data_IF_879263439420
#
_entry.id   IF_879263439420
#
_cell.length_a   1.000
_cell.length_b   1.000
_cell.length_c   1.000
_cell.angle_alpha   90.00
_cell.angle_beta   90.00
_cell.angle_gamma   90.00
#
_symmetry.space_group_name_H-M   'P 1'
#
loop_
_entity.id
_entity.type
_entity.pdbx_description
1 polymer ?
#
# COMPACT_ATOMS: atom_id res chain seq x y z
N UNK A 1 -2.16 12.44 -6.56
CA UNK A 1 -2.47 12.96 -5.52
C UNK A 1 -0.20 13.00 -5.03
N UNK A 2 -0.82 14.00 -4.08
CA UNK A 2 0.66 14.00 -3.76
C UNK A 2 0.99 13.97 -2.50
N UNK A 3 2.31 13.20 -2.22
CA UNK A 3 2.18 12.60 -0.52
C UNK A 3 3.41 12.91 -0.07
N UNK A 4 3.33 14.11 1.13
CA UNK A 4 5.25 14.38 1.67
C UNK A 4 4.69 14.04 3.09
N UNK A 5 6.04 13.74 3.81
CA UNK A 5 5.98 13.40 4.86
C UNK A 5 7.21 14.26 5.64
N UNK A 6 7.09 15.51 6.87
CA UNK A 6 8.00 17.02 6.56
C UNK A 6 8.45 16.22 8.46
N UNK A 7 9.74 15.91 8.52
CA UNK A 7 10.23 14.88 9.98
C UNK A 7 9.76 14.27 10.54
N UNK A 8 8.94 13.22 10.10
CA UNK A 8 8.47 12.23 10.79
C UNK A 8 9.25 11.23 11.89
N UNK A 9 8.60 11.62 13.03
CA UNK A 9 9.33 10.81 14.15
C UNK A 9 8.29 10.01 14.59
N UNK A 10 8.74 8.55 14.86
CA UNK A 10 8.42 7.79 15.56
C UNK A 10 8.89 6.84 17.04
N UNK A 11 7.86 7.02 18.14
CA UNK A 11 8.50 6.04 19.12
C UNK A 11 7.81 5.04 19.51
N UNK A 12 8.63 3.53 19.59
CA UNK A 12 7.75 2.45 19.47
C UNK A 12 8.33 1.60 21.09
N UNK A 13 7.55 1.22 21.72
CA UNK A 13 8.41 0.16 22.88
C UNK A 13 9.65 0.97 23.45
N UNK A 14 9.72 2.74 23.78
CA UNK A 14 10.91 3.68 23.94
C UNK A 14 11.94 4.02 23.25
N UNK A 15 11.66 3.07 22.09
CA UNK A 15 12.91 2.89 21.16
C UNK A 15 12.28 3.77 19.81
N UNK A 16 13.56 4.79 19.26
CA UNK A 16 13.04 5.65 18.27
C UNK A 16 13.73 4.85 17.19
N UNK A 17 12.18 4.59 16.58
CA UNK A 17 12.20 3.97 15.27
C UNK A 17 12.47 5.14 14.16
N UNK A 18 11.56 5.97 13.95
CA UNK A 18 11.57 6.82 13.06
C UNK A 18 12.42 8.45 13.19
N UNK A 19 13.04 8.75 12.66
CA UNK A 19 14.18 9.92 13.90
C UNK A 19 14.21 11.63 12.58
N UNK A 20 12.81 11.50 12.05
CA UNK A 20 12.79 13.20 10.92
C UNK A 20 12.80 12.37 9.52
N UNK A 21 11.94 11.55 8.88
CA UNK A 21 11.94 10.94 7.90
C UNK A 21 11.01 12.25 7.07
N UNK A 22 11.67 12.26 5.95
CA UNK A 22 11.21 13.32 4.52
C UNK A 22 11.29 11.99 3.41
N UNK A 23 9.96 12.20 2.98
CA UNK A 23 10.02 11.69 1.44
C UNK A 23 9.06 12.34 1.21
N UNK A 24 8.91 12.93 -0.19
CA UNK A 24 7.35 13.27 -1.09
C UNK A 24 7.52 12.14 -2.46
N UNK A 25 6.16 11.76 -2.53
CA UNK A 25 5.87 10.62 -3.53
C UNK A 25 5.10 11.70 -4.70
N UNK A 26 4.74 11.73 -5.82
CA UNK A 26 4.42 12.78 -7.09
C UNK A 26 2.96 12.10 -7.21
N UNK A 27 2.51 12.68 -8.09
CA UNK A 27 1.51 12.27 -8.93
C UNK A 27 1.63 11.36 -9.75
N UNK A 28 1.30 9.90 -10.09
CA UNK A 28 1.39 8.60 -10.69
C UNK A 28 2.69 8.04 -10.52
N UNK A 29 3.63 8.54 -9.51
CA UNK A 29 4.79 8.12 -9.16
C UNK A 29 4.62 6.72 -8.33
N UNK A 30 5.53 5.80 -8.93
CA UNK A 30 5.74 4.33 -8.10
C UNK A 30 7.37 4.56 -7.41
N UNK A 31 7.10 4.87 -6.04
CA UNK A 31 8.21 5.18 -4.95
C UNK A 31 8.38 3.70 -4.47
N UNK A 32 9.57 3.37 -4.39
CA UNK A 32 9.98 2.40 -3.05
C UNK A 32 10.67 2.72 -2.12
N UNK A 33 10.29 1.69 -0.97
CA UNK A 33 11.18 2.12 0.10
C UNK A 33 11.56 1.38 0.51
N UNK A 34 13.06 1.33 0.04
CA UNK A 34 13.58 0.33 0.30
C UNK A 34 14.62 -0.09 1.75
N UNK A 35 15.42 -0.92 2.53
CA UNK A 35 16.20 -1.05 3.56
C UNK A 35 16.16 -2.32 4.25
N UNK A 36 16.87 -2.66 4.93
CA UNK A 36 16.76 -4.24 6.07
C UNK A 36 15.76 -3.93 6.96
N UNK A 37 15.68 -5.33 7.03
CA UNK A 37 14.74 -5.66 8.61
C UNK A 37 14.78 -4.67 9.45
N UNK A 38 13.71 -4.42 10.04
CA UNK A 38 13.73 -3.44 11.19
C UNK A 38 14.13 -1.94 10.76
N UNK A 39 14.30 -1.43 10.19
CA UNK A 39 15.06 0.08 9.47
C UNK A 39 14.05 1.10 9.53
N UNK A 40 12.39 0.57 9.79
CA UNK A 40 11.76 1.93 10.03
C UNK A 40 10.52 2.00 8.54
N UNK A 41 10.57 1.25 7.45
CA UNK A 41 9.74 1.10 6.40
C UNK A 41 8.35 1.12 6.38
N UNK A 42 7.74 -0.22 7.21
CA UNK A 42 6.62 -0.14 7.57
C UNK A 42 5.75 0.75 8.54
N UNK A 43 6.49 0.72 9.31
CA UNK A 43 6.21 1.85 10.59
C UNK A 43 6.14 3.47 10.05
N UNK A 44 6.73 3.76 9.06
CA UNK A 44 6.94 4.99 8.24
C UNK A 44 5.41 4.73 7.48
N UNK A 45 5.59 3.84 6.46
CA UNK A 45 4.22 3.56 5.84
C UNK A 45 2.85 3.12 6.69
N UNK A 46 2.76 2.76 8.36
CA UNK A 46 1.69 3.07 8.82
C UNK A 46 1.59 4.28 9.55
N UNK A 47 2.77 5.30 9.64
CA UNK A 47 2.38 6.60 9.76
C UNK A 47 1.13 7.43 8.52
N UNK A 48 1.58 7.57 7.59
CA UNK A 48 1.22 7.50 6.36
C UNK A 48 -0.25 7.13 5.94
N UNK A 49 -0.38 6.41 5.95
CA UNK A 49 -1.57 5.38 6.18
C UNK A 49 -3.00 5.56 7.72
N UNK A 50 -1.86 6.00 8.87
CA UNK A 50 -2.70 6.67 10.18
C UNK A 50 -3.13 5.64 10.76
N UNK A 51 -2.79 3.89 11.03
CA UNK A 51 -2.18 3.12 11.53
C UNK A 51 -1.90 3.73 12.89
N UNK A 52 -1.06 4.33 12.77
CA UNK A 52 -0.14 4.73 13.58
C UNK A 52 0.30 6.35 13.77
N UNK A 53 0.36 6.98 14.91
CA UNK A 53 0.34 7.99 15.17
C UNK A 53 1.91 8.44 14.84
N UNK A 54 2.25 9.46 14.28
CA UNK A 54 3.83 10.22 14.35
C UNK A 54 3.84 10.49 16.09
N UNK A 55 4.73 10.66 16.28
CA UNK A 55 5.68 11.77 17.78
C UNK A 55 6.03 12.58 17.09
N UNK A 56 6.42 12.83 16.64
CA UNK A 56 6.49 14.46 15.62
C UNK A 56 7.00 14.57 14.12
N UNK A 57 7.01 15.68 13.53
CA UNK A 57 6.97 16.18 12.21
C UNK A 57 5.38 16.06 11.64
N UNK A 58 4.82 15.68 10.16
CA UNK A 58 4.01 15.86 9.60
C UNK A 58 3.62 14.93 8.59
N UNK A 59 2.75 14.51 7.99
CA UNK A 59 2.46 13.56 6.61
C UNK A 59 1.47 14.49 5.96
N UNK A 60 1.58 15.00 5.00
CA UNK A 60 0.73 16.29 4.03
C UNK A 60 0.45 15.21 2.85
N UNK A 61 -1.46 15.14 2.62
CA UNK A 61 -2.05 15.01 1.50
C UNK A 61 -1.95 16.32 0.78
N UNK A 62 -1.83 16.20 -0.37
CA UNK A 62 -1.82 17.38 -1.51
C UNK A 62 -1.87 18.67 -0.54
N UNK A 63 -0.85 18.84 0.05
CA UNK A 63 0.12 20.38 0.86
C UNK A 63 -0.92 20.19 2.34
N UNK A 64 -2.24 19.52 3.14
CA UNK A 64 -2.72 19.86 3.85
C UNK A 64 -2.66 18.17 4.33
N UNK A 65 -2.20 18.84 5.82
CA UNK A 65 -1.86 17.78 6.88
C UNK A 65 -2.70 16.71 7.33
N UNK A 66 -2.01 15.44 7.36
CA UNK A 66 -2.71 14.41 7.57
C UNK A 66 -4.19 14.30 8.32
N UNK A 67 -3.67 15.00 9.65
CA UNK A 67 -4.83 14.94 11.12
C UNK A 67 -5.57 16.04 10.82
N UNK A 68 -5.92 16.55 9.74
CA UNK A 68 -6.66 17.52 9.71
C UNK A 68 -7.92 16.76 8.64
N UNK A 69 -7.96 15.66 8.33
CA UNK A 69 -8.56 14.97 7.33
C UNK A 69 -8.95 13.93 8.26
N UNK A 70 -10.44 13.69 8.49
CA UNK A 70 -11.10 12.37 8.62
C UNK A 70 -10.85 10.92 8.60
N UNK A 71 -10.61 10.37 9.48
CA UNK A 71 -10.75 9.00 9.00
C UNK A 71 -11.06 8.53 7.65
N UNK A 72 -12.37 8.54 7.04
CA UNK A 72 -13.29 8.26 6.02
C UNK A 72 -12.75 9.05 4.97
N UNK A 73 -12.11 10.72 4.94
CA UNK A 73 -11.76 11.00 4.33
C UNK A 73 -10.56 10.82 3.36
N UNK A 74 -9.38 10.51 4.57
CA UNK A 74 -8.28 9.65 4.45
C UNK A 74 -8.37 8.24 3.52
N UNK A 75 -9.30 7.60 4.07
CA UNK A 75 -9.90 6.33 3.28
C UNK A 75 -10.31 6.32 2.12
N UNK A 76 -10.69 7.43 1.30
CA UNK A 76 -10.84 7.89 0.41
C UNK A 76 -10.07 8.50 -0.50
N UNK A 77 -9.01 8.62 -0.18
CA UNK A 77 -7.48 9.11 -0.39
C UNK A 77 -6.57 8.20 -0.72
N UNK A 78 -6.44 7.16 0.21
CA UNK A 78 -5.23 6.35 0.36
C UNK A 78 -5.89 4.75 0.86
N UNK A 79 -5.46 3.91 -0.49
CA UNK A 79 -6.01 2.50 -0.03
C UNK A 79 -4.33 1.63 0.55
N UNK A 80 -4.89 0.34 1.48
CA UNK A 80 -3.43 -0.35 1.79
C UNK A 80 -3.63 -1.74 1.49
N UNK A 81 -2.97 -2.23 0.84
CA UNK A 81 -2.47 -3.55 1.37
C UNK A 81 -1.18 -3.60 2.16
N UNK A 82 -2.10 -4.21 3.11
CA UNK A 82 -1.28 -4.86 4.61
C UNK A 82 -0.10 -5.87 4.27
N UNK A 83 1.02 -6.04 5.15
CA UNK A 83 1.80 -7.30 4.97
C UNK A 83 1.02 -8.49 5.67
N UNK A 84 -0.06 -8.46 6.52
CA UNK A 84 -0.75 -9.51 7.16
C UNK A 84 -1.95 -8.99 6.60
N UNK A 85 -2.40 -9.99 6.55
CA UNK A 85 -4.44 -10.18 6.13
C UNK A 85 -4.82 -11.76 6.88
N UNK A 86 -4.84 -12.03 7.77
CA UNK A 86 -5.74 -13.05 8.46
C UNK A 86 -7.28 -12.62 8.38
N UNK A 87 -7.53 -13.27 7.35
CA UNK A 87 -9.51 -14.15 7.82
C UNK A 87 -9.33 -15.33 8.13
N UNK A 88 -9.93 -15.08 9.79
CA UNK A 88 -11.03 -16.57 10.02
C UNK A 88 -12.12 -17.13 9.44
N UNK A 89 -12.27 -15.69 8.86
CA UNK A 89 -14.20 -15.79 8.57
C UNK A 89 -14.26 -16.59 6.84
N UNK A 90 -15.11 -17.61 7.01
CA UNK A 90 -15.74 -18.14 5.26
C UNK A 90 -16.54 -16.91 4.63
N UNK A 91 -15.84 -15.75 4.12
CA UNK A 91 -15.94 -15.07 2.93
C UNK A 91 -15.59 -15.58 2.19
N UNK A 92 -16.82 -14.92 0.99
CA UNK A 92 -16.35 -15.59 -0.71
C UNK A 92 -15.27 -14.22 -1.22
N UNK A 93 -14.59 -14.27 -2.00
CA UNK A 93 -13.98 -14.02 -2.85
C UNK A 93 -14.54 -12.24 -2.97
N UNK A 94 -15.70 -12.30 -3.71
CA UNK A 94 -16.40 -11.12 -3.82
C UNK A 94 -16.82 -10.22 -2.70
N UNK A 95 -17.00 -10.77 -1.21
CA UNK A 95 -17.22 -10.04 -0.26
C UNK A 95 -15.96 -9.95 -0.08
N UNK A 96 -15.03 -10.03 0.21
CA UNK A 96 -13.55 -9.87 0.55
C UNK A 96 -13.49 -8.33 0.12
N UNK A 97 -13.51 -8.14 -1.53
CA UNK A 97 -13.44 -7.50 -2.36
C UNK A 97 -14.45 -6.67 -1.93
N UNK A 98 -15.39 -6.39 -1.67
CA UNK A 98 -16.71 -5.50 -1.00
C UNK A 98 -16.18 -4.78 0.02
N UNK A 99 -15.53 -5.34 0.69
CA UNK A 99 -14.83 -4.49 1.92
C UNK A 99 -14.36 -3.47 1.44
N UNK A 100 -13.64 -3.01 0.57
CA UNK A 100 -12.80 -1.90 -0.37
C UNK A 100 -13.98 -0.73 -0.66
N UNK A 101 -15.50 -1.26 -0.61
CA UNK A 101 -16.45 -0.18 -0.60
C UNK A 101 -16.62 0.46 0.60
N UNK A 102 -15.97 0.14 2.26
CA UNK A 102 -16.74 0.76 2.86
C UNK A 102 -16.56 2.28 3.03
N UNK A 103 -15.22 2.87 3.00
CA UNK A 103 -15.00 4.21 3.15
C UNK A 103 -16.47 5.06 2.39
N UNK A 104 -16.73 4.66 1.44
CA UNK A 104 -17.91 5.48 0.72
C UNK A 104 -19.40 5.39 0.87
N UNK A 105 -19.58 4.20 1.94
CA UNK A 105 -20.44 3.84 2.24
C UNK A 105 -20.93 4.72 3.81
N UNK A 106 -21.95 4.60 4.26
CA UNK A 106 -22.65 5.16 5.68
C UNK A 106 -23.12 3.73 6.22
N UNK A 107 -23.64 3.74 7.38
CA UNK A 107 -23.17 2.40 8.44
C UNK A 107 -24.60 1.51 8.02
N UNK A 108 -25.40 1.95 7.36
CA UNK A 108 -26.72 1.12 7.00
C UNK A 108 -27.14 1.55 5.52
N UNK A 109 -25.98 1.76 4.88
CA UNK A 109 -25.92 2.20 2.99
C UNK A 109 -25.74 0.12 3.00
N UNK A 110 -26.77 0.27 2.06
CA UNK A 110 -26.43 -1.08 1.21
C UNK A 110 -25.78 -1.24 0.11
N UNK A 111 -25.52 -2.40 -0.31
CA UNK A 111 -24.53 -2.69 -1.78
C UNK A 111 -25.63 -2.44 -2.90
N UNK A 112 -25.03 -1.25 -3.47
CA UNK A 112 -25.63 -1.07 -4.41
C UNK A 112 -25.14 -1.51 -6.20
N UNK A 113 -25.69 -1.22 -7.19
CA UNK A 113 -25.14 -1.99 -8.94
C UNK A 113 -23.57 -1.17 -8.70
N UNK A 114 -23.26 0.20 -8.64
CA UNK A 114 -21.96 0.16 -8.69
C UNK A 114 -20.92 -0.34 -8.00
N UNK A 115 -21.26 -0.29 -6.62
CA UNK A 115 -20.13 -1.41 -6.03
C UNK A 115 -20.16 -2.74 -6.74
N UNK A 116 -20.79 -3.13 -6.87
CA UNK A 116 -20.82 -4.54 -7.31
C UNK A 116 -20.08 -4.48 -8.57
N UNK A 117 -20.14 -3.58 -9.56
CA UNK A 117 -19.75 -3.25 -10.87
C UNK A 117 -17.94 -2.82 -10.70
N UNK A 118 -17.72 -2.21 -9.32
CA UNK A 118 -16.77 -1.99 -9.50
C UNK A 118 -15.64 -3.43 -8.67
N UNK A 119 -16.23 -3.59 -8.18
CA UNK A 119 -15.80 -4.71 -7.29
C UNK A 119 -15.19 -6.25 -8.50
N UNK A 120 -16.72 -6.21 -9.69
CA UNK A 120 -16.01 -7.05 -10.46
C UNK A 120 -15.11 -6.46 -11.55
N UNK A 121 -14.72 -5.19 -12.19
CA UNK A 121 -13.71 -4.46 -12.48
C UNK A 121 -12.12 -4.78 -11.70
N UNK A 122 -12.45 -4.80 -10.41
CA UNK A 122 -10.95 -4.69 -9.63
C UNK A 122 -11.20 -6.53 -10.04
N UNK A 123 -11.71 -7.54 -9.74
CA UNK A 123 -11.44 -8.93 -9.83
C UNK A 123 -11.03 -9.17 -11.31
N UNK A 124 -11.46 -8.07 -11.87
CA UNK A 124 -10.91 -8.68 -13.54
C UNK A 124 -9.76 -8.06 -14.22
N UNK A 125 -8.93 -6.85 -13.29
CA UNK A 125 -7.55 -6.41 -13.47
C UNK A 125 -7.27 -7.44 -12.70
N UNK A 126 -7.30 -8.22 -11.43
CA UNK A 126 -6.16 -9.13 -10.96
C UNK A 126 -5.98 -10.56 -11.35
N UNK A 127 -7.19 -10.83 -12.68
CA UNK A 127 -7.54 -12.13 -13.16
C UNK A 127 -7.94 -12.75 -11.93
N UNK A 128 -8.70 -12.39 -11.54
CA UNK A 128 -9.59 -13.33 -10.19
C UNK A 128 -11.15 -13.32 -10.75
N UNK A 129 -12.14 -13.27 -11.85
CA UNK A 129 -13.18 -13.00 -11.68
C UNK A 129 -13.64 -14.31 -11.85
N UNK A 130 -13.18 -15.66 -11.99
CA UNK A 130 -13.62 -16.68 -12.14
C UNK A 130 -13.97 -17.16 -10.45
N UNK A 131 -13.01 -16.70 -9.62
CA UNK A 131 -13.05 -17.00 -8.44
C UNK A 131 -14.26 -16.18 -7.24
N UNK A 132 -15.19 -15.26 -7.93
CA UNK A 132 -15.88 -14.38 -7.33
C UNK A 132 -16.61 -15.07 -6.09
N UNK A 133 -17.15 -16.24 -6.25
CA UNK A 133 -18.09 -17.29 -5.59
C UNK A 133 -17.48 -17.91 -4.63
N UNK A 134 -15.73 -18.23 -5.16
CA UNK A 134 -15.14 -19.25 -4.08
C UNK A 134 -14.59 -18.65 -2.53
N UNK A 135 -14.58 -19.68 -2.17
CA UNK A 135 -14.66 -19.09 -0.20
C UNK A 135 -12.83 -18.78 -0.17
N UNK A 136 -12.31 -17.71 0.24
CA UNK A 136 -11.37 -17.45 0.10
C UNK A 136 -10.10 -17.64 0.84
N UNK A 137 -10.73 -18.63 1.98
CA UNK A 137 -10.09 -19.61 2.95
C UNK A 137 -9.27 -20.64 1.62
N UNK A 138 -9.98 -20.67 0.95
CA UNK A 138 -9.85 -21.97 -0.36
C UNK A 138 -8.60 -21.84 -1.02
N UNK A 139 -8.06 -20.59 -1.46
CA UNK A 139 -7.04 -19.81 -1.82
C UNK A 139 -5.54 -20.19 -2.29
N UNK A 140 -5.26 -20.48 -3.10
CA UNK A 140 -3.62 -20.12 -2.97
C UNK A 140 -3.18 -18.62 -2.23
N UNK A 141 -1.96 -18.47 -1.69
CA UNK A 141 -1.57 -17.72 -0.79
C UNK A 141 -1.18 -16.22 -2.22
N UNK A 142 -0.62 -16.82 -3.27
CA UNK A 142 -0.72 -15.86 -4.58
C UNK A 142 -2.06 -15.22 -4.49
N UNK A 143 -2.98 -16.09 -5.27
CA UNK A 143 -4.39 -15.84 -5.08
C UNK A 143 -5.12 -15.29 -4.53
N UNK A 144 -4.80 -14.98 -3.01
CA UNK A 144 -5.40 -14.72 -1.85
C UNK A 144 -4.14 -13.27 -1.33
N UNK A 145 -3.29 -13.42 -1.95
CA UNK A 145 -2.90 -11.76 -2.28
C UNK A 145 -2.97 -10.72 -3.60
N UNK A 146 -3.86 -11.07 -4.65
CA UNK A 146 -4.70 -10.81 -5.70
C UNK A 146 -5.95 -10.47 -5.30
N UNK A 147 -6.91 -11.03 -4.54
CA UNK A 147 -7.86 -10.54 -3.85
C UNK A 147 -7.66 -9.17 -2.92
N UNK A 148 -6.24 -9.53 -1.96
CA UNK A 148 -6.85 -8.11 -1.28
C UNK A 148 -6.29 -6.99 -2.35
N UNK A 149 -4.85 -7.04 -3.27
CA UNK A 149 -4.95 -5.85 -4.31
C UNK A 149 -6.43 -5.98 -4.58
N UNK A 150 -6.91 -6.41 -5.20
CA UNK A 150 -8.26 -6.37 -5.79
C UNK A 150 -9.80 -5.53 -4.88
N UNK A 151 -9.41 -6.32 -3.47
CA UNK A 151 -10.24 -5.21 -2.59
C UNK A 151 -9.63 -3.66 -2.48
N UNK A 152 -7.90 -3.71 -2.37
CA UNK A 152 -7.34 -2.38 -2.21
C UNK A 152 -7.64 -1.22 -3.94
N UNK A 153 -7.86 -1.56 -4.79
CA UNK A 153 -8.67 -1.05 -6.22
C UNK A 153 -9.94 -0.97 -6.01
N UNK A 154 -11.11 -1.63 -5.67
CA UNK A 154 -12.30 -1.71 -5.31
C UNK A 154 -12.17 -0.42 -4.49
N UNK A 155 -12.02 0.10 -3.58
CA UNK A 155 -11.52 1.38 -3.45
C UNK A 155 -11.88 2.81 -3.81
N UNK A 156 -11.21 2.72 -5.10
CA UNK A 156 -10.99 3.85 -6.26
C UNK A 156 -10.45 5.28 -5.27
N UNK A 157 -9.28 4.70 -4.81
CA UNK A 157 -8.07 5.79 -4.36
C UNK A 157 -7.47 6.15 -5.31
N UNK A 158 -6.77 7.80 -5.53
CA UNK A 158 -6.08 8.26 -6.07
C UNK A 158 -4.43 7.47 -5.33
N UNK A 159 -4.38 7.33 -4.62
CA UNK A 159 -2.97 6.56 -4.03
C UNK A 159 -3.28 4.74 -3.40
N UNK A 160 -2.29 4.35 -3.43
CA UNK A 160 -1.99 2.95 -3.46
C UNK A 160 -0.67 2.81 -2.64
N UNK A 161 -0.98 2.08 -1.26
CA UNK A 161 0.23 1.68 0.00
C UNK A 161 -0.06 0.77 0.17
N UNK A 162 1.34 -0.15 -0.47
CA UNK A 162 2.08 -1.39 -0.21
C UNK A 162 2.91 -1.80 0.63
N UNK A 163 2.46 -2.43 1.70
CA UNK A 163 3.92 -2.95 2.93
C UNK A 163 4.09 -4.26 2.53
N UNK A 164 5.25 -4.80 1.73
CA UNK A 164 5.77 -5.69 1.75
C UNK A 164 5.02 -6.94 0.63
N UNK A 165 4.36 -6.31 -0.60
CA UNK A 165 3.01 -6.85 -1.29
C UNK A 165 3.70 -7.96 -1.71
N UNK A 166 5.26 -8.56 -1.61
CA UNK A 166 5.89 -9.79 -3.16
C UNK A 166 5.90 -10.66 -1.64
N UNK A 167 6.35 -10.06 -0.36
CA UNK A 167 6.48 -11.30 0.15
C UNK A 167 5.86 -12.65 0.76
N UNK A 168 6.81 -13.72 0.51
CA UNK A 168 6.59 -15.35 0.29
C UNK A 168 6.14 -15.82 -0.98
N UNK A 169 5.46 -14.93 -1.91
CA UNK A 169 5.48 -15.18 -3.29
C UNK A 169 6.36 -15.54 -4.28
N UNK A 170 6.62 -16.68 -4.98
CA UNK A 170 6.82 -17.20 -5.71
C UNK A 170 7.46 -15.79 -7.03
N UNK A 171 8.88 -16.11 -7.76
CA UNK A 171 8.71 -14.80 -8.44
C UNK A 171 7.71 -14.42 -9.27
N UNK A 172 7.16 -15.21 -9.93
CA UNK A 172 6.28 -15.29 -11.22
C UNK A 172 5.24 -14.47 -10.51
N UNK A 173 4.67 -14.76 -9.55
CA UNK A 173 3.90 -14.05 -8.77
C UNK A 173 3.95 -12.80 -8.49
N UNK A 174 5.28 -12.65 -7.99
CA UNK A 174 5.60 -10.99 -7.79
C UNK A 174 5.30 -10.01 -8.87
N UNK A 175 6.06 -10.69 -9.78
CA UNK A 175 6.32 -9.70 -11.08
C UNK A 175 4.82 -9.79 -11.84
N UNK A 176 3.82 -10.95 -11.59
CA UNK A 176 2.59 -10.54 -11.87
C UNK A 176 1.77 -9.36 -11.41
N UNK A 177 2.38 -9.45 -9.68
CA UNK A 177 1.24 -8.57 -9.04
C UNK A 177 1.96 -7.20 -9.33
N UNK A 178 3.13 -7.07 -9.60
CA UNK A 178 4.10 -5.96 -9.78
C UNK A 178 3.49 -4.91 -11.08
N UNK A 179 3.53 -6.10 -12.27
CA UNK A 179 2.98 -5.86 -13.79
C UNK A 179 1.76 -5.40 -13.47
N UNK A 180 0.73 -5.77 -12.40
CA UNK A 180 -0.74 -5.08 -12.23
C UNK A 180 -0.36 -3.57 -11.69
N UNK A 181 0.45 -3.70 -10.67
CA UNK A 181 0.70 -2.32 -10.24
C UNK A 181 1.23 -1.26 -10.76
N UNK A 182 2.73 -1.40 -11.42
CA UNK A 182 2.46 -1.00 -12.18
C UNK A 182 1.63 0.03 -13.59
N UNK A 183 0.78 -1.03 -14.04
CA UNK A 183 -0.27 -0.54 -14.85
C UNK A 183 -1.20 0.31 -14.83
N UNK A 184 -1.20 0.46 -13.23
CA UNK A 184 -1.83 1.17 -12.50
C UNK A 184 -1.82 2.93 -12.59
N UNK A 185 -2.94 4.19 -13.29
CA UNK A 185 -2.23 5.40 -13.45
C UNK A 185 -2.69 5.83 -12.07
N UNK A 186 -2.10 5.69 -11.00
CA UNK A 186 -2.30 6.05 -9.69
C UNK A 186 -0.69 6.49 -8.78
N UNK A 187 -0.89 6.99 -7.75
CA UNK A 187 0.28 7.61 -7.10
C UNK A 187 0.60 5.75 -6.05
N UNK A 188 1.75 5.74 -6.11
CA UNK A 188 2.11 4.41 -5.53
C UNK A 188 2.98 4.43 -4.24
N UNK A 189 2.94 3.48 -3.17
CA UNK A 189 4.17 3.64 -2.26
C UNK A 189 4.48 2.43 -1.83
N UNK A 190 5.37 2.00 -2.12
CA UNK A 190 5.69 0.40 -1.47
C UNK A 190 6.99 0.21 -0.87
N UNK A 191 6.69 -0.74 0.62
CA UNK A 191 7.83 -1.22 0.42
C UNK A 191 8.24 -2.02 0.44
N UNK A 192 9.28 -2.36 -0.57
CA UNK A 192 9.73 -3.65 -0.65
C UNK A 192 11.41 -4.20 -0.59
N UNK A 193 11.40 -5.30 -0.50
CA UNK A 193 12.31 -5.76 -0.18
C UNK A 193 13.25 -6.71 -0.52
N UNK A 194 12.84 -6.89 -2.15
CA UNK A 194 13.82 -7.36 -3.38
C UNK A 194 14.37 -5.95 -4.16
N UNK A 195 15.53 -5.97 -3.84
CA UNK A 195 16.46 -5.10 -4.63
C UNK A 195 15.89 -4.97 -6.28
N UNK A 196 15.77 -6.51 -6.40
CA UNK A 196 16.08 -6.47 -8.43
C UNK A 196 14.32 -6.01 -8.72
N UNK A 197 13.06 -6.75 -7.97
CA UNK A 197 12.16 -5.95 -8.07
C UNK A 197 11.90 -3.93 -8.08
N UNK A 198 12.38 -3.68 -7.12
CA UNK A 198 12.80 -2.53 -6.88
C UNK A 198 13.33 -1.58 -8.40
N UNK A 199 14.43 -1.98 -8.21
CA UNK A 199 15.19 -1.91 -9.77
C UNK A 199 14.24 -1.08 -10.96
N UNK A 200 13.34 -2.59 -10.98
CA UNK A 200 12.68 -3.15 -12.40
C UNK A 200 11.37 -1.87 -12.37
N UNK A 201 11.04 -2.02 -11.35
CA UNK A 201 9.31 -1.44 -11.33
C UNK A 201 9.47 -0.09 -11.25
N UNK A 202 9.85 0.62 -10.04
CA UNK A 202 9.76 2.01 -9.27
C UNK A 202 10.70 2.70 -10.35
N UNK A 203 10.07 4.20 -9.84
CA UNK A 203 10.52 5.78 -10.57
C UNK A 203 11.23 5.91 -9.58
N UNK A 204 11.45 6.02 -8.33
CA UNK A 204 12.70 6.60 -7.53
C UNK A 204 12.02 5.50 -6.04
N UNK A 205 13.31 5.52 -5.38
CA UNK A 205 13.88 4.72 -4.45
C UNK A 205 14.19 5.86 -3.39
N UNK A 206 13.69 5.19 -1.85
CA UNK A 206 14.15 5.99 -0.64
C UNK A 206 14.50 4.76 0.00
N UNK A 207 15.96 4.36 0.35
CA UNK A 207 16.74 3.56 1.33
C UNK A 207 16.84 4.50 2.34
N UNK A 208 16.34 3.45 3.63
CA UNK A 208 15.80 3.55 4.91
C UNK A 208 17.12 2.86 5.83
N UNK A 209 17.44 3.51 6.75
CA UNK A 209 18.60 2.77 7.56
C UNK A 209 18.76 3.37 8.90
N UNK A 210 18.33 2.35 9.96
CA UNK A 210 18.32 3.01 11.44
C UNK A 210 17.47 4.36 11.92
N UNK A 211 15.95 4.24 10.90
CA UNK A 211 15.28 4.89 10.88
C UNK A 211 15.02 6.43 10.38
N UNK A 212 15.97 6.80 9.70
CA UNK A 212 16.86 7.80 8.62
C UNK A 212 16.57 7.60 6.95
N UNK A 213 16.06 9.02 6.25
CA UNK A 213 16.60 8.71 4.90
C UNK A 213 18.26 8.26 4.42
N UNK A 214 18.74 7.65 3.91
CA UNK A 214 20.37 7.66 3.87
C UNK A 214 20.32 7.68 2.34
N UNK A 215 19.43 7.48 1.23
CA UNK A 215 19.12 8.09 -0.30
C UNK A 215 18.70 8.08 -0.69
N UNK A 216 18.08 8.64 -1.59
CA UNK A 216 17.08 8.60 -2.40
C UNK A 216 17.21 9.11 -3.94
N UNK A 217 16.64 8.80 -4.55
CA UNK A 217 16.61 9.07 -6.03
C UNK A 217 16.21 8.04 -6.66
N UNK A 218 16.32 8.34 -8.83
CA UNK A 218 16.32 7.01 -9.75
C UNK A 218 16.62 5.77 -8.94
N UNK A 219 16.40 4.12 -9.29
CA UNK A 219 16.97 2.89 -8.78
C UNK A 219 18.59 3.42 -9.36
N UNK A 220 19.07 3.57 -10.52
CA UNK A 220 20.87 3.43 -10.93
C UNK A 220 21.51 3.94 -9.93
N UNK A 221 20.66 5.27 -8.97
CA UNK A 221 21.38 6.53 -8.40
C UNK A 221 21.72 5.86 -7.30
N UNK A 222 20.23 5.00 -6.82
CA UNK A 222 20.50 4.27 -5.40
C UNK A 222 21.22 2.89 -5.06
N UNK A 223 20.90 2.50 -6.48
CA UNK A 223 21.65 0.84 -6.18
C UNK A 223 23.26 0.61 -6.66
N UNK A 224 23.48 1.07 -5.85
CA UNK A 224 25.37 1.52 -6.49
C UNK A 224 25.95 0.38 -5.76
N UNK A 225 26.83 -0.23 -6.44
CA UNK A 225 27.60 -1.29 -5.86
C UNK A 225 28.72 -1.30 -4.84
N UNK A 226 28.47 0.19 -4.17
CA UNK A 226 29.52 0.90 -3.28
C UNK A 226 28.70 0.72 -1.68
#
# INVERSE_FOLDING_TARGET
MDIRTEGVQAVLGGSAILKGVDIQVGQRELVGIIGPNGSGKSTLLKCIYRVLKPTGGAVLLDGRDLDQYSYRESARRIAVVAQHNYYNFEFSVQDVVMMGRAPHKRALDRDNADDFRLVAEALELVGMSGFARRSFSTLSGGEQQRVILARALAQQTPCLILDEPTNHLDIKYQLELMDIVKSLDRTVISAIHDLNIAAMYCDRLYAVKGGEIVGCGRPQEVLTED
#
